data_IF_884896713497
#
_entry.id   IF_884896713497
#
_cell.length_a   1.000
_cell.length_b   1.000
_cell.length_c   1.000
_cell.angle_alpha   90.00
_cell.angle_beta   90.00
_cell.angle_gamma   90.00
#
_symmetry.space_group_name_H-M   'P 1'
#
loop_
_entity.id
_entity.type
_entity.pdbx_description
1 polymer ?
#
# COMPACT_ATOMS: atom_id res chain seq x y z
N UNK A 1 -22.36 -30.21 8.39
CA UNK A 1 -22.68 -30.07 7.20
C UNK A 1 -21.90 -29.49 6.14
N UNK A 2 -21.99 -30.58 5.03
CA UNK A 2 -21.17 -30.13 3.97
C UNK A 2 -22.66 -29.13 2.84
N UNK A 3 -21.60 -27.80 2.87
CA UNK A 3 -22.18 -26.50 2.02
C UNK A 3 -22.46 -27.19 0.80
N UNK A 4 -22.75 -28.06 -0.22
CA UNK A 4 -22.97 -28.28 -1.46
C UNK A 4 -22.98 -26.92 -2.32
N UNK A 5 -21.70 -26.47 -2.75
CA UNK A 5 -21.90 -25.01 -3.47
C UNK A 5 -22.43 -25.58 -5.04
N UNK A 6 -23.43 -25.04 -5.08
CA UNK A 6 -24.10 -24.63 -6.73
C UNK A 6 -22.84 -23.86 -7.25
N UNK A 7 -22.40 -24.62 -8.22
CA UNK A 7 -21.25 -23.67 -9.27
C UNK A 7 -22.27 -22.55 -10.01
N UNK A 8 -22.12 -21.25 -9.54
CA UNK A 8 -23.28 -20.49 -9.98
C UNK A 8 -22.62 -20.36 -11.66
N UNK A 9 -23.49 -19.83 -12.25
CA UNK A 9 -23.29 -19.37 -14.27
C UNK A 9 -22.65 -18.86 -14.37
N UNK A 10 -20.94 -18.52 -13.42
CA UNK A 10 -19.94 -17.73 -13.92
C UNK A 10 -18.74 -18.42 -14.18
N UNK A 11 -19.34 -20.05 -14.17
CA UNK A 11 -17.88 -20.84 -13.83
C UNK A 11 -16.35 -20.66 -14.92
N UNK A 12 -17.33 -20.09 -16.55
CA UNK A 12 -16.13 -20.13 -17.25
C UNK A 12 -15.44 -18.77 -17.48
N UNK A 13 -15.75 -18.06 -16.77
CA UNK A 13 -14.79 -16.46 -16.33
C UNK A 13 -13.99 -16.71 -15.16
N UNK A 14 -14.46 -17.62 -14.52
CA UNK A 14 -13.56 -17.92 -13.05
C UNK A 14 -12.79 -19.18 -13.56
N UNK A 15 -12.90 -19.73 -14.64
CA UNK A 15 -12.00 -20.91 -15.29
C UNK A 15 -10.54 -19.64 -16.12
N UNK A 16 -11.40 -19.17 -16.94
CA UNK A 16 -10.34 -17.81 -17.96
C UNK A 16 -9.31 -17.02 -16.66
N UNK A 17 -9.98 -16.27 -15.66
CA UNK A 17 -9.28 -15.97 -14.91
C UNK A 17 -8.04 -16.84 -13.95
N UNK A 18 -8.00 -18.00 -13.78
CA UNK A 18 -7.42 -19.28 -13.24
C UNK A 18 -6.63 -19.06 -14.59
N UNK A 19 -6.98 -19.59 -16.04
CA UNK A 19 -5.86 -19.98 -16.94
C UNK A 19 -4.70 -18.45 -16.68
N UNK A 20 -5.45 -17.37 -16.78
CA UNK A 20 -4.65 -15.80 -17.29
C UNK A 20 -3.31 -15.78 -15.97
N UNK A 21 -3.72 -16.02 -14.62
CA UNK A 21 -3.12 -16.37 -13.66
C UNK A 21 -1.90 -17.57 -13.61
N UNK A 22 -2.06 -17.93 -13.89
CA UNK A 22 -0.52 -19.14 -14.50
C UNK A 22 0.37 -18.75 -15.14
N UNK A 23 -0.07 -18.02 -16.46
CA UNK A 23 1.07 -17.38 -17.27
C UNK A 23 2.02 -16.26 -16.55
N UNK A 24 3.24 -16.63 -16.93
CA UNK A 24 4.71 -16.25 -16.35
C UNK A 24 4.51 -14.48 -16.23
N UNK A 25 3.96 -13.77 -17.48
CA UNK A 25 4.39 -11.91 -17.60
C UNK A 25 3.23 -11.79 -16.34
N UNK A 26 1.88 -12.53 -16.20
CA UNK A 26 1.47 -12.69 -14.83
C UNK A 26 1.97 -12.56 -13.39
N UNK A 27 2.32 -14.15 -13.34
CA UNK A 27 3.95 -13.94 -12.01
C UNK A 27 4.63 -12.87 -11.66
N UNK A 28 5.22 -12.24 -12.44
CA UNK A 28 6.39 -11.39 -13.10
C UNK A 28 5.77 -10.03 -12.07
N UNK A 29 4.19 -10.04 -13.18
CA UNK A 29 3.98 -8.61 -12.78
C UNK A 29 3.46 -8.75 -11.04
N UNK A 30 2.90 -9.41 -10.57
CA UNK A 30 2.34 -10.13 -9.04
C UNK A 30 3.59 -9.79 -8.56
N UNK A 31 4.60 -10.57 -8.80
CA UNK A 31 5.96 -10.35 -7.92
C UNK A 31 6.14 -8.60 -7.12
N UNK A 32 5.64 -7.48 -8.30
CA UNK A 32 5.64 -6.18 -7.75
C UNK A 32 5.02 -5.88 -6.64
N UNK A 33 3.48 -6.95 -6.30
CA UNK A 33 2.54 -6.49 -5.45
C UNK A 33 3.05 -6.51 -4.29
N UNK A 34 4.15 -7.03 -3.67
CA UNK A 34 4.88 -6.69 -2.39
C UNK A 34 5.20 -5.64 -1.69
N UNK A 35 5.42 -4.72 -2.47
CA UNK A 35 6.07 -3.23 -2.34
C UNK A 35 4.44 -2.35 -2.26
N UNK A 36 3.90 -3.07 -2.57
CA UNK A 36 2.46 -2.30 -1.88
C UNK A 36 1.89 -2.74 -1.06
N UNK A 37 2.13 -3.72 -0.45
CA UNK A 37 1.09 -4.80 0.44
C UNK A 37 1.18 -4.05 1.84
N UNK A 38 2.63 -3.67 2.23
CA UNK A 38 2.91 -3.01 3.39
C UNK A 38 2.21 -1.42 3.22
N UNK A 39 1.89 -0.87 2.26
CA UNK A 39 1.22 0.40 2.35
C UNK A 39 -0.23 -0.10 2.62
N UNK A 40 -1.00 -0.70 1.48
CA UNK A 40 -2.13 -1.35 1.57
C UNK A 40 -2.73 -1.90 3.49
N UNK A 41 -1.42 -2.20 3.80
CA UNK A 41 -2.06 -2.93 5.19
C UNK A 41 -1.57 -1.80 6.29
N UNK A 42 -1.08 -0.38 6.18
CA UNK A 42 -1.06 0.90 6.94
C UNK A 42 -1.96 1.71 6.56
N UNK A 43 -2.85 1.52 5.16
CA UNK A 43 -3.23 2.45 5.39
C UNK A 43 -5.11 1.71 5.94
N UNK A 44 -4.84 0.00 5.58
CA UNK A 44 -5.99 -0.21 6.55
C UNK A 44 -6.29 -0.69 8.02
N UNK A 45 -5.21 -0.98 8.38
CA UNK A 45 -5.05 -0.76 10.11
C UNK A 45 -4.60 0.52 10.79
N UNK A 46 -4.23 0.94 10.31
CA UNK A 46 -3.64 2.67 11.08
C UNK A 46 -4.66 3.85 10.84
N UNK A 47 -4.79 3.92 9.20
CA UNK A 47 -5.45 5.12 8.43
C UNK A 47 -7.20 4.76 8.26
N UNK A 48 -7.99 3.43 9.17
CA UNK A 48 -9.13 3.55 9.06
C UNK A 48 -9.65 2.55 7.74
N UNK A 49 -9.10 2.53 6.75
CA UNK A 49 -9.62 2.23 5.74
C UNK A 49 -9.91 0.73 5.70
N UNK A 50 -9.65 -0.24 6.46
CA UNK A 50 -10.41 -1.56 7.05
C UNK A 50 -11.78 -1.44 7.66
N UNK A 51 -12.37 -0.55 7.59
CA UNK A 51 -13.94 -0.04 8.27
C UNK A 51 -14.62 0.55 7.60
N UNK A 52 -15.28 0.93 6.81
CA UNK A 52 -16.93 2.30 6.46
C UNK A 52 -16.72 2.56 7.44
N UNK A 53 -16.79 4.42 7.79
CA UNK A 53 -16.89 4.93 8.39
C UNK A 53 -18.71 5.53 8.34
N UNK A 54 -18.89 5.45 6.53
CA UNK A 54 -20.24 5.66 6.66
C UNK A 54 -20.66 4.78 5.56
N UNK A 55 -21.96 5.05 5.52
CA UNK A 55 -22.76 4.28 4.73
C UNK A 55 -22.56 4.68 2.89
N UNK A 56 -22.37 4.04 1.76
CA UNK A 56 -22.39 4.76 0.68
C UNK A 56 -21.27 4.94 0.03
N UNK A 57 -21.46 4.45 -1.61
CA UNK A 57 -19.94 4.30 -2.14
C UNK A 57 -18.53 5.90 -2.44
N UNK A 58 -20.49 7.40 -2.04
CA UNK A 58 -19.65 8.46 -2.16
C UNK A 58 -18.37 8.86 -1.23
N UNK A 59 -19.18 8.01 0.36
CA UNK A 59 -18.78 8.58 1.19
C UNK A 59 -17.44 7.74 1.76
N UNK A 60 -17.53 6.34 1.27
CA UNK A 60 -16.50 5.57 1.02
C UNK A 60 -15.28 5.89 0.19
N UNK A 61 -15.09 6.75 -0.84
CA UNK A 61 -14.53 7.15 -1.79
C UNK A 61 -13.91 8.23 -1.60
N UNK A 62 -14.61 9.51 -0.38
CA UNK A 62 -14.00 10.12 0.33
C UNK A 62 -13.14 9.80 1.01
N UNK A 63 -13.53 8.73 1.79
CA UNK A 63 -12.67 7.83 2.97
C UNK A 63 -11.27 7.83 2.68
N UNK A 64 -11.32 7.10 1.43
CA UNK A 64 -10.26 6.37 1.01
C UNK A 64 -9.27 7.29 0.26
N UNK A 65 -9.75 8.74 -0.08
CA UNK A 65 -9.29 9.77 -0.87
C UNK A 65 -8.12 10.73 0.05
N UNK A 66 -8.71 10.80 1.00
CA UNK A 66 -8.80 11.54 2.65
C UNK A 66 -7.17 10.24 3.41
N UNK A 67 -7.85 9.21 3.44
CA UNK A 67 -6.52 8.26 4.05
C UNK A 67 -5.07 8.28 3.59
N UNK A 68 -5.88 8.21 1.78
CA UNK A 68 -4.44 7.89 0.78
C UNK A 68 -3.43 9.35 1.03
N UNK A 69 -4.27 10.69 1.11
CA UNK A 69 -3.30 12.14 1.46
C UNK A 69 -2.83 12.22 3.09
N UNK A 70 -3.44 11.73 3.79
CA UNK A 70 -2.79 11.69 5.05
C UNK A 70 -1.44 10.89 5.03
N UNK A 71 -1.47 9.67 4.83
CA UNK A 71 -0.44 8.80 4.69
C UNK A 71 0.86 8.86 3.66
N UNK A 72 0.27 9.44 2.44
CA UNK A 72 1.34 10.44 1.67
C UNK A 72 2.02 11.35 2.45
N UNK A 73 1.37 12.53 3.01
CA UNK A 73 1.69 13.59 3.53
C UNK A 73 2.63 13.16 4.64
N UNK A 74 2.76 11.85 5.70
CA UNK A 74 3.56 11.30 6.87
C UNK A 74 5.12 10.47 5.86
N UNK A 75 4.68 9.99 4.56
CA UNK A 75 5.85 9.64 4.16
C UNK A 75 6.32 10.76 3.40
N UNK A 76 5.98 11.97 3.01
CA UNK A 76 6.84 12.84 2.48
C UNK A 76 7.37 13.58 3.62
N UNK A 77 6.81 13.72 4.65
CA UNK A 77 7.36 14.39 6.35
C UNK A 77 8.67 13.36 6.80
N UNK A 78 8.49 12.35 6.57
CA UNK A 78 9.23 10.87 7.20
C UNK A 78 10.81 11.15 6.42
N UNK A 79 10.71 11.24 4.84
CA UNK A 79 11.72 11.67 3.69
C UNK A 79 12.65 12.18 4.24
N UNK A 80 11.88 13.91 4.13
CA UNK A 80 12.01 15.66 4.22
C UNK A 80 13.61 14.93 5.78
N UNK A 81 12.47 14.75 6.85
CA UNK A 81 13.51 14.81 8.10
C UNK A 81 14.63 13.75 7.98
N UNK A 82 14.53 12.45 7.21
CA UNK A 82 15.96 11.95 7.15
C UNK A 82 16.49 12.17 6.52
N UNK A 83 16.26 12.85 5.44
CA UNK A 83 17.15 14.20 4.50
C UNK A 83 18.11 15.02 5.50
N UNK A 84 17.43 15.97 5.97
CA UNK A 84 17.82 16.51 7.29
C UNK A 84 18.67 16.45 8.04
N UNK A 85 18.49 14.94 8.84
CA UNK A 85 19.60 14.58 9.81
C UNK A 85 20.88 14.22 9.16
N UNK A 86 20.60 13.58 7.77
CA UNK A 86 21.51 13.28 7.07
C UNK A 86 22.55 14.16 6.66
N UNK A 87 22.19 15.44 6.39
CA UNK A 87 22.66 17.10 6.43
C UNK A 87 23.37 17.28 7.42
N UNK A 88 22.47 17.07 8.85
CA UNK A 88 23.15 17.57 9.67
C UNK A 88 24.24 16.66 10.56
N UNK A 89 24.72 15.41 9.87
CA UNK A 89 25.63 14.12 10.19
C UNK A 89 26.78 14.82 9.83
N UNK A 90 26.41 15.06 8.48
CA UNK A 90 27.80 15.46 7.42
C UNK A 90 28.04 16.67 7.62
N UNK A 91 27.45 17.93 8.09
CA UNK A 91 28.02 19.18 9.05
C UNK A 91 28.78 18.84 9.81
N UNK A 92 28.14 18.12 11.11
CA UNK A 92 28.86 18.10 12.35
C UNK A 92 30.39 17.47 12.08
N UNK A 93 30.49 16.53 11.01
CA UNK A 93 31.48 15.52 10.83
C UNK A 93 32.80 16.47 9.90
N UNK A 94 32.11 17.65 9.02
CA UNK A 94 33.16 18.90 8.56
C UNK A 94 33.53 19.64 9.62
N UNK A 95 32.73 20.02 10.43
CA UNK A 95 33.03 20.99 11.72
C UNK A 95 34.04 20.47 12.36
N UNK A 96 34.00 19.03 12.70
CA UNK A 96 35.18 18.57 13.67
C UNK A 96 36.44 18.60 12.89
N UNK A 97 36.25 17.88 11.35
CA UNK A 97 37.51 18.34 10.45
C UNK A 97 38.45 19.38 10.67
N UNK A 98 37.57 20.21 10.95
CA UNK A 98 38.29 22.01 10.57
C UNK A 98 38.76 22.32 11.52
N UNK A 99 38.05 21.85 13.00
CA UNK A 99 38.58 22.23 14.34
C UNK A 99 39.66 21.59 14.88
N UNK A 100 40.55 20.23 13.86
CA UNK A 100 41.87 19.57 14.17
C UNK A 100 42.76 20.36 13.30
#
# INVERSE_FOLDING_TARGET
>A
MQKTLYTGINTLEFYEISQSQKIDDFKEKYKKRASIEGKNAELKQFHGLGRAKSYGLVAMSKQAKLAAIAVNLKRIAAIMTAILSCFSEIFVRFRINFVF
#
